data_IF_290041566086
#
_entry.id   IF_290041566086
#
_cell.length_a   1.000
_cell.length_b   1.000
_cell.length_c   1.000
_cell.angle_alpha   90.00
_cell.angle_beta   90.00
_cell.angle_gamma   90.00
#
_symmetry.space_group_name_H-M   'P 1'
#
loop_
_entity.id
_entity.type
_entity.pdbx_description
1 polymer ?
#
# COMPACT_ATOMS: atom_id res chain seq x y z
N UNK A 1 10.50 0.07 -5.58
CA UNK A 1 11.34 0.12 -4.12
C UNK A 1 11.31 -1.64 -3.65
N UNK A 2 11.09 -1.72 -2.62
CA UNK A 2 10.93 -3.32 -2.21
C UNK A 2 10.05 -3.42 -0.97
N UNK A 3 9.92 -4.51 -0.82
CA UNK A 3 8.72 -5.33 0.54
C UNK A 3 8.95 -4.22 1.65
N UNK A 4 10.17 -3.71 2.64
CA UNK A 4 9.63 -3.01 4.04
C UNK A 4 9.28 -1.12 3.57
N UNK A 5 9.77 -1.08 2.51
CA UNK A 5 9.45 0.80 1.97
C UNK A 5 8.33 0.72 1.61
N UNK A 6 7.70 0.06 0.80
CA UNK A 6 6.00 -0.10 0.66
C UNK A 6 5.22 -0.72 1.88
N UNK A 7 5.62 -1.14 2.32
CA UNK A 7 4.67 -1.77 3.45
C UNK A 7 4.47 -0.40 4.82
N UNK A 8 6.00 0.13 5.23
CA UNK A 8 6.07 0.69 6.07
C UNK A 8 5.82 2.07 5.52
N UNK A 9 6.04 2.71 4.49
CA UNK A 9 5.60 3.86 4.04
C UNK A 9 4.67 4.13 4.18
N UNK A 10 3.76 3.00 3.45
CA UNK A 10 2.31 2.94 3.16
C UNK A 10 1.28 2.77 4.45
N UNK A 11 1.93 2.48 5.72
CA UNK A 11 1.67 2.61 7.19
C UNK A 11 1.70 3.71 7.34
N UNK A 12 2.60 4.60 7.48
CA UNK A 12 3.43 5.77 7.74
C UNK A 12 2.61 6.99 7.08
N UNK A 13 1.92 6.35 6.01
CA UNK A 13 1.17 7.52 4.62
C UNK A 13 -0.42 7.43 6.04
N UNK A 14 -0.70 6.51 6.00
CA UNK A 14 -2.38 5.76 6.51
C UNK A 14 -2.37 6.51 8.22
N UNK A 15 -1.23 6.60 8.59
CA UNK A 15 -1.02 7.21 10.17
C UNK A 15 -1.33 8.70 9.83
N UNK A 16 -0.34 9.61 9.15
CA UNK A 16 -0.09 10.87 9.17
C UNK A 16 -1.43 11.32 8.60
N UNK A 17 -2.44 10.69 7.57
CA UNK A 17 -3.26 10.79 7.19
C UNK A 17 -4.20 10.76 8.20
N UNK A 18 -4.62 9.80 9.04
CA UNK A 18 -5.22 9.96 10.01
C UNK A 18 -5.20 10.83 11.24
N UNK A 19 -4.27 11.28 11.35
CA UNK A 19 -3.81 12.41 12.06
C UNK A 19 -4.27 13.43 11.78
N UNK A 20 -3.89 14.20 10.56
CA UNK A 20 -4.32 15.21 9.83
C UNK A 20 -5.77 15.12 9.61
N UNK A 21 -6.64 14.17 9.35
CA UNK A 21 -8.28 14.10 9.05
C UNK A 21 -8.90 14.30 10.40
N UNK A 22 -8.25 13.71 11.60
CA UNK A 22 -8.53 14.23 13.10
C UNK A 22 -8.73 15.42 13.39
N UNK A 23 -6.83 16.08 12.78
CA UNK A 23 -7.53 17.40 13.13
C UNK A 23 -7.98 18.67 12.37
N UNK A 24 -8.07 18.00 11.53
CA UNK A 24 -9.26 18.80 10.31
C UNK A 24 -10.85 18.60 10.78
N UNK A 25 -10.91 17.51 11.54
CA UNK A 25 -12.36 17.53 11.80
C UNK A 25 -12.96 18.09 13.57
N UNK A 26 -11.38 18.10 14.10
CA UNK A 26 -11.80 18.82 15.23
C UNK A 26 -12.16 20.31 15.15
N UNK A 27 -11.75 21.20 14.05
CA UNK A 27 -11.67 22.46 13.47
C UNK A 27 -13.57 23.18 14.44
N UNK A 28 -13.85 24.36 14.86
CA UNK A 28 -14.49 24.00 15.83
C UNK A 28 -15.95 24.59 15.19
N UNK A 29 -16.78 23.48 14.18
CA UNK A 29 -18.21 24.07 14.18
C UNK A 29 -19.36 22.97 14.64
N UNK A 30 -19.42 23.58 16.18
CA UNK A 30 -20.59 23.60 17.10
C UNK A 30 -21.13 21.87 17.16
N UNK A 31 -20.61 21.50 18.70
CA UNK A 31 -21.76 20.79 19.10
C UNK A 31 -21.78 19.66 18.88
N UNK A 32 -21.23 18.58 18.99
CA UNK A 32 -21.21 17.48 18.78
C UNK A 32 -20.47 16.41 19.69
N UNK A 33 -20.82 16.38 21.11
CA UNK A 33 -19.79 15.14 21.63
C UNK A 33 -19.57 13.32 21.41
N UNK A 34 -19.47 13.83 20.29
CA UNK A 34 -18.94 11.96 19.47
C UNK A 34 -17.36 12.47 19.48
N UNK A 35 -17.20 11.02 20.34
CA UNK A 35 -15.71 10.86 20.26
C UNK A 35 -15.12 10.53 18.73
N UNK A 36 -14.13 11.36 18.93
CA UNK A 36 -13.58 11.46 17.09
C UNK A 36 -12.82 10.07 17.18
N UNK A 37 -13.35 9.43 16.20
CA UNK A 37 -13.26 7.51 15.65
C UNK A 37 -11.88 8.30 14.89
N UNK A 38 -10.70 7.81 15.73
CA UNK A 38 -9.48 7.55 13.93
C UNK A 38 -9.78 6.69 13.19
N UNK A 39 -10.08 6.80 11.79
CA UNK A 39 -9.69 6.14 10.88
C UNK A 39 -8.94 4.91 10.58
N UNK A 40 -7.70 4.63 11.94
CA UNK A 40 -7.15 4.00 11.57
C UNK A 40 -7.81 2.49 12.62
N UNK A 41 -8.93 3.03 13.57
CA UNK A 41 -9.59 2.32 14.46
C UNK A 41 -11.20 1.48 13.47
N UNK A 42 -10.80 1.97 11.85
CA UNK A 42 -12.30 1.73 11.21
C UNK A 42 -11.62 0.63 9.97
N UNK A 43 -10.08 1.19 10.07
CA UNK A 43 -9.33 0.06 8.80
C UNK A 43 -8.41 -1.08 9.56
N UNK A 44 -8.71 -1.96 8.81
CA UNK A 44 -7.83 -3.11 8.82
C UNK A 44 -6.55 -2.79 8.37
N UNK A 45 -5.31 -2.80 9.18
CA UNK A 45 -4.19 -2.47 8.70
C UNK A 45 -3.34 -3.55 8.53
N UNK A 46 -3.66 -5.03 8.49
CA UNK A 46 -3.08 -5.74 8.03
C UNK A 46 -3.95 -6.19 6.34
N UNK A 47 -5.26 -5.89 5.94
CA UNK A 47 -5.38 -5.69 5.20
C UNK A 47 -4.93 -4.20 3.86
N UNK A 48 -4.58 -3.38 4.72
CA UNK A 48 -3.78 -2.18 3.93
C UNK A 48 -2.61 -2.90 3.56
N UNK A 49 -1.52 -3.51 4.57
CA UNK A 49 -0.07 -4.09 4.53
C UNK A 49 -0.52 -4.99 3.25
N UNK A 50 -1.26 -5.36 3.21
CA UNK A 50 -1.33 -6.38 2.10
C UNK A 50 -1.80 -5.54 0.77
N UNK A 51 -2.37 -4.92 0.61
CA UNK A 51 -2.81 -4.01 -0.30
C UNK A 51 -1.22 -3.00 -1.12
N UNK A 52 -0.89 -2.74 0.22
CA UNK A 52 0.48 -2.50 -0.42
C UNK A 52 1.60 -2.93 -0.70
N UNK A 53 1.26 -4.36 -0.91
CA UNK A 53 2.28 -5.87 -1.47
C UNK A 53 1.68 -6.34 -3.00
N UNK A 54 0.26 -5.78 -2.85
CA UNK A 54 -0.42 -6.59 -3.91
C UNK A 54 0.14 -6.74 -5.02
N UNK A 55 0.37 -5.36 -5.78
CA UNK A 55 0.71 -5.47 -7.24
C UNK A 55 2.04 -6.36 -7.46
N UNK A 56 3.22 -6.09 -6.45
CA UNK A 56 4.11 -6.75 -6.71
C UNK A 56 3.93 -8.08 -6.44
N UNK A 57 2.78 -9.04 -5.39
CA UNK A 57 2.89 -10.44 -4.99
C UNK A 57 1.72 -10.50 -6.31
N UNK A 58 1.32 -9.87 -7.23
CA UNK A 58 0.39 -10.90 -8.58
C UNK A 58 1.69 -10.29 -9.72
N UNK A 59 2.31 -9.26 -10.31
CA UNK A 59 2.55 -9.22 -11.38
C UNK A 59 3.83 -9.73 -11.34
N UNK A 60 4.47 -9.97 -9.93
CA UNK A 60 5.83 -10.79 -10.12
C UNK A 60 6.03 -11.78 -10.81
N UNK A 61 4.98 -12.84 -9.82
CA UNK A 61 5.05 -14.11 -10.69
C UNK A 61 4.35 -14.45 -11.97
N UNK A 62 2.93 -13.67 -11.90
CA UNK A 62 2.24 -13.66 -13.22
C UNK A 62 3.24 -12.93 -14.30
N UNK A 63 4.06 -11.87 -14.39
CA UNK A 63 4.95 -11.27 -15.36
C UNK A 63 5.90 -11.94 -15.76
N UNK A 64 5.89 -12.83 -15.02
CA UNK A 64 7.67 -13.38 -14.80
C UNK A 64 7.23 -14.57 -15.62
N UNK A 65 5.93 -15.60 -15.48
CA UNK A 65 5.76 -16.28 -16.20
C UNK A 65 5.32 -16.79 -17.70
N UNK A 66 4.53 -15.20 -17.79
CA UNK A 66 4.03 -14.96 -19.23
C UNK A 66 4.49 -14.11 -20.01
N UNK A 67 4.96 -12.97 -19.09
CA UNK A 67 5.43 -11.63 -19.97
C UNK A 67 6.97 -11.10 -19.78
N UNK A 68 7.36 -11.91 -19.15
CA UNK A 68 8.92 -11.70 -19.30
C UNK A 68 9.60 -10.32 -18.01
N UNK A 69 8.13 -9.42 -17.73
CA UNK A 69 8.20 -8.41 -16.71
C UNK A 69 7.59 -8.83 -15.58
N UNK A 70 7.98 -7.73 -14.84
CA UNK A 70 7.51 -7.75 -13.26
C UNK A 70 6.11 -6.77 -12.93
N UNK A 71 6.35 -5.90 -14.25
CA UNK A 71 4.82 -4.88 -14.20
C UNK A 71 4.11 -4.82 -14.85
N UNK A 72 3.17 -5.70 -14.62
CA UNK A 72 1.47 -6.23 -15.94
C UNK A 72 0.45 -5.42 -15.36
N UNK A 73 -0.48 -6.15 -15.26
CA UNK A 73 -1.89 -5.58 -15.13
C UNK A 73 -2.10 -5.09 -13.28
N UNK A 74 -1.38 -4.97 -12.06
CA UNK A 74 -1.87 -4.80 -10.98
C UNK A 74 -0.80 -3.64 -10.98
N UNK A 75 0.02 -3.40 -11.83
CA UNK A 75 0.77 -2.32 -11.90
C UNK A 75 -0.07 -1.14 -12.41
N UNK A 76 -1.08 -1.68 -13.10
CA UNK A 76 -2.33 -0.18 -13.52
C UNK A 76 -2.96 0.29 -12.93
N UNK A 77 -3.34 2.05 -13.93
CA UNK A 77 -4.12 2.68 -13.40
C UNK A 77 -5.81 1.82 -13.24
N UNK A 78 -5.86 1.31 -14.24
CA UNK A 78 -7.31 -0.13 -14.76
C UNK A 78 -7.38 -0.59 -13.20
N UNK A 79 -6.30 -1.43 -13.04
CA UNK A 79 -6.73 -1.70 -11.83
C UNK A 79 -6.79 -1.58 -10.25
N UNK A 80 -6.06 -0.15 -10.56
CA UNK A 80 -6.71 0.37 -8.99
C UNK A 80 -7.54 1.10 -9.25
N UNK A 81 -8.54 1.57 -10.31
CA UNK A 81 -9.32 1.61 -10.30
C UNK A 81 -11.16 1.00 -10.04
N UNK A 82 -10.57 -0.69 -10.39
CA UNK A 82 -11.41 -1.68 -10.54
C UNK A 82 -11.55 -2.50 -9.22
N UNK A 83 -10.36 -2.12 -8.36
CA UNK A 83 -10.01 -2.83 -6.70
C UNK A 83 -10.95 -1.34 -5.82
N UNK A 84 -10.81 -0.34 -6.49
CA UNK A 84 -11.88 0.90 -5.76
C UNK A 84 -13.14 1.00 -6.27
N UNK A 85 -14.34 0.24 -7.10
CA UNK A 85 -15.22 0.18 -7.40
C UNK A 85 -15.27 -0.87 -6.75
N UNK A 86 -14.46 -2.43 -6.99
CA UNK A 86 -15.41 -3.21 -6.05
C UNK A 86 -15.28 -3.18 -4.82
N UNK A 87 -14.49 -2.50 -3.86
CA UNK A 87 -14.25 -1.76 -2.59
C UNK A 87 -15.63 -1.02 -2.28
N UNK A 88 -16.40 -0.09 -2.91
CA UNK A 88 -17.18 0.52 -3.26
C UNK A 88 -18.67 -0.26 -3.43
N UNK A 89 -18.44 -1.32 -3.85
CA UNK A 89 -19.66 -2.20 -3.78
C UNK A 89 -19.46 -3.12 -2.76
N UNK A 90 -18.81 -3.57 -2.33
CA UNK A 90 -18.38 -4.10 -0.96
C UNK A 90 -18.82 -3.25 0.39
N UNK A 91 -18.85 -2.35 0.37
CA UNK A 91 -18.78 -0.83 1.54
C UNK A 91 -20.56 -0.52 1.22
N UNK A 92 -21.21 -0.46 -0.36
CA UNK A 92 -22.40 -0.31 -0.31
C UNK A 92 -23.63 -1.55 -0.06
N UNK A 93 -23.15 -3.03 0.42
CA UNK A 93 -23.70 -4.22 0.34
C UNK A 93 -23.62 -4.99 1.60
N UNK A 94 -22.26 -4.77 2.19
CA UNK A 94 -21.43 -5.04 4.23
C UNK A 94 -21.39 -4.09 4.78
N UNK A 95 -21.06 -3.01 4.47
CA UNK A 95 -20.66 -2.20 5.29
C UNK A 95 -19.00 -2.42 5.22
N UNK A 96 -18.60 -3.17 5.05
CA UNK A 96 -17.18 -3.38 5.10
C UNK A 96 -16.03 -2.34 4.52
N UNK A 97 -15.36 -2.13 4.89
CA UNK A 97 -14.30 -0.75 4.87
C UNK A 97 -13.36 -1.51 4.15
N UNK A 98 -12.69 -2.89 4.44
CA UNK A 98 -11.79 -3.85 4.23
C UNK A 98 -11.07 -3.46 2.75
N UNK A 99 -12.10 -3.52 1.89
CA UNK A 99 -12.01 -3.19 0.57
C UNK A 99 -11.35 -1.95 0.02
N UNK A 100 -11.57 -0.83 0.85
CA UNK A 100 -10.50 0.38 0.90
C UNK A 100 -9.54 0.65 1.51
N UNK A 101 -9.28 -0.15 2.24
CA UNK A 101 -7.82 -0.30 2.63
C UNK A 101 -7.04 -1.54 1.62
N UNK A 102 -7.30 -2.27 1.57
CA UNK A 102 -6.91 -3.26 -0.22
C UNK A 102 -6.31 -1.71 -1.15
N UNK A 103 -7.67 -1.16 -1.63
CA UNK A 103 -7.39 0.38 -2.56
C UNK A 103 -6.61 1.06 -3.00
N UNK A 104 -6.38 1.75 -1.62
CA UNK A 104 -5.43 2.99 -1.04
C UNK A 104 -4.22 2.14 -0.86
N UNK A 105 -4.13 0.77 -0.47
CA UNK A 105 -2.32 0.32 -0.29
C UNK A 105 -2.09 0.47 -1.89
N UNK A 106 -3.13 -0.57 -2.75
CA UNK A 106 -2.61 -0.69 -3.72
C UNK A 106 -1.81 0.27 -4.56
N UNK A 107 -2.77 1.98 -4.44
CA UNK A 107 -2.55 3.09 -4.94
C UNK A 107 -1.36 3.79 -4.81
N UNK A 108 -1.01 3.44 -3.59
CA UNK A 108 0.17 3.90 -2.64
C UNK A 108 1.67 3.49 -3.06
N UNK A 109 1.26 2.34 -3.02
CA UNK A 109 2.29 1.18 -4.26
C UNK A 109 2.65 1.60 -5.50
N UNK A 110 1.64 2.20 -6.34
CA UNK A 110 1.82 3.04 -7.93
C UNK A 110 2.85 3.90 -7.35
N UNK A 111 2.26 5.02 -5.88
CA UNK A 111 2.88 6.14 -6.32
C UNK A 111 4.58 6.06 -5.85
N UNK A 112 4.31 4.74 -4.60
CA UNK A 112 5.93 4.61 -4.19
C UNK A 112 6.81 4.13 -5.04
N UNK A 113 6.51 3.42 -5.99
CA UNK A 113 6.78 2.63 -7.00
C UNK A 113 7.54 3.24 -8.27
N UNK A 114 6.76 4.76 -8.81
CA UNK A 114 6.56 5.92 -9.02
C UNK A 114 6.19 5.38 -11.14
N UNK A 115 5.19 4.80 -10.71
CA UNK A 115 4.47 4.09 -11.95
C UNK A 115 3.81 5.53 -13.00
N UNK A 116 4.39 6.76 -12.77
CA UNK A 116 4.51 7.75 -13.87
C UNK A 116 5.44 8.02 -14.77
N UNK A 117 6.89 7.41 -14.15
CA UNK A 117 7.65 7.14 -15.30
C UNK A 117 7.40 5.99 -16.27
N UNK A 118 7.01 5.17 -16.13
CA UNK A 118 5.93 4.32 -16.89
C UNK A 118 4.59 4.30 -17.31
N UNK A 119 4.60 4.95 -18.24
CA UNK A 119 3.25 5.74 -18.73
C UNK A 119 2.13 4.24 -19.52
N UNK A 120 2.86 3.86 -20.55
CA UNK A 120 2.30 3.01 -20.80
C UNK A 120 1.82 1.28 -20.24
N UNK A 121 2.41 0.90 -19.43
CA UNK A 121 2.01 0.11 -18.53
C UNK A 121 0.80 0.81 -17.28
N UNK A 122 1.05 2.32 -16.74
CA UNK A 122 0.52 2.84 -15.42
C UNK A 122 -1.16 3.08 -16.31
N UNK A 123 -1.34 3.61 -17.82
CA UNK A 123 -2.48 3.71 -18.49
C UNK A 123 -2.67 2.45 -19.40
N UNK A 124 -2.15 1.73 -19.11
CA UNK A 124 -2.79 0.60 -20.22
C UNK A 124 -4.18 0.06 -20.02
N UNK A 125 -4.92 -0.27 -20.96
CA UNK A 125 -4.52 -0.33 -22.54
C UNK A 125 -4.39 0.56 -23.41
N UNK A 126 -4.32 1.74 -22.61
CA UNK A 126 -3.94 3.27 -23.30
C UNK A 126 -3.43 3.38 -24.43
N UNK A 127 -2.08 2.51 -24.59
CA UNK A 127 -0.52 3.17 -25.29
C UNK A 127 -0.45 1.82 -25.74
N UNK A 128 -1.00 0.81 -25.98
CA UNK A 128 -1.24 -0.39 -26.67
C UNK A 128 -1.37 -1.40 -25.38
N UNK A 129 -0.82 -2.74 -26.00
CA UNK A 129 -1.67 -3.94 -25.34
C UNK A 129 0.06 -4.70 -24.54
N UNK A 130 1.02 -4.31 -24.83
CA UNK A 130 2.54 -4.29 -24.40
C UNK A 130 2.59 -3.96 -23.62
N UNK A 131 3.40 -4.88 -22.45
CA UNK A 131 4.48 -4.18 -21.22
C UNK A 131 5.85 -4.12 -21.73
N UNK A 132 6.26 -3.50 -21.18
CA UNK A 132 8.21 -2.48 -21.87
C UNK A 132 8.51 -3.71 -20.66
N UNK A 133 9.22 -4.56 -21.41
CA UNK A 133 9.98 -5.96 -20.78
C UNK A 133 11.36 -4.58 -20.02
N UNK A 134 11.81 -5.38 -18.83
CA UNK A 134 13.21 -5.05 -18.65
C UNK A 134 14.19 -5.09 -19.77
N UNK A 135 15.29 -4.08 -19.55
CA UNK A 135 16.45 -4.23 -20.20
C UNK A 135 17.60 -4.70 -19.46
N UNK A 136 17.53 -5.95 -18.99
CA UNK A 136 18.50 -7.08 -19.03
C UNK A 136 18.07 -7.23 -17.14
N UNK A 137 18.17 -8.74 -16.98
CA UNK A 137 18.85 -9.38 -15.26
C UNK A 137 17.31 -10.13 -14.61
N UNK A 138 17.90 -10.78 -13.78
CA UNK A 138 17.40 -11.25 -12.70
C UNK A 138 16.88 -10.22 -11.77
N UNK A 139 15.53 -10.30 -11.33
CA UNK A 139 14.78 -9.21 -10.30
C UNK A 139 15.64 -9.40 -9.18
N UNK A 140 15.48 -10.53 -9.27
CA UNK A 140 16.73 -11.07 -7.64
C UNK A 140 17.68 -9.84 -6.88
N UNK A 141 18.29 -10.56 -8.37
CA UNK A 141 19.76 -9.66 -8.37
C UNK A 141 19.91 -8.39 -8.28
N UNK A 142 18.93 -7.78 -8.91
CA UNK A 142 19.15 -6.27 -9.33
C UNK A 142 18.34 -5.56 -8.02
N UNK A 143 17.25 -6.14 -7.44
CA UNK A 143 16.83 -5.99 -6.39
C UNK A 143 18.17 -5.99 -4.94
N UNK A 144 18.75 -7.13 -4.96
CA UNK A 144 19.69 -7.14 -4.09
C UNK A 144 20.96 -6.20 -3.87
N UNK A 145 20.95 -6.00 -5.43
CA UNK A 145 22.31 -5.19 -5.43
C UNK A 145 21.88 -3.44 -5.35
N UNK A 146 20.68 -3.46 -5.98
CA UNK A 146 19.92 -1.86 -5.29
C UNK A 146 19.73 -1.85 -4.17
N UNK A 147 19.87 -2.72 -3.15
CA UNK A 147 19.85 -2.58 -1.89
C UNK A 147 21.23 -2.43 -0.92
N UNK A 148 22.12 -2.99 -1.75
CA UNK A 148 23.71 -2.38 -1.35
C UNK A 148 24.33 -1.08 -2.06
N UNK A 149 23.51 -0.95 -2.79
CA UNK A 149 24.50 0.48 -4.14
C UNK A 149 23.45 1.22 -4.19
N UNK A 150 22.50 1.20 -4.57
CA UNK A 150 21.49 2.30 -4.36
C UNK A 150 20.72 3.00 -3.41
N UNK A 151 20.91 4.79 -3.57
CA UNK A 151 20.26 5.32 -2.13
C UNK A 151 18.78 5.30 -1.79
N UNK A 152 18.10 5.41 -3.57
CA UNK A 152 16.81 5.46 -3.76
C UNK A 152 15.79 3.94 -3.81
N UNK A 153 16.92 2.87 -3.31
CA UNK A 153 16.43 1.58 -3.21
C UNK A 153 16.60 1.74 -1.18
N UNK A 154 17.93 1.47 -0.83
CA UNK A 154 17.83 1.40 0.73
C UNK A 154 17.30 2.27 1.70
N UNK A 155 17.30 3.25 1.46
CA UNK A 155 16.79 4.74 1.95
C UNK A 155 15.27 4.21 2.28
N UNK A 156 14.33 4.22 1.42
CA UNK A 156 12.83 4.04 1.23
C UNK A 156 13.24 2.50 2.16
N UNK A 157 13.59 1.08 1.89
CA UNK A 157 13.75 0.44 2.72
C UNK A 157 13.95 0.65 4.31
N UNK A 158 15.76 1.11 4.86
CA UNK A 158 15.74 1.15 5.84
C UNK A 158 14.32 2.34 6.99
N UNK A 159 13.58 3.31 5.90
CA UNK A 159 12.63 4.23 6.54
C UNK A 159 11.76 3.38 7.33
N UNK A 160 10.90 2.26 5.64
CA UNK A 160 9.53 1.53 6.18
C UNK A 160 10.07 0.47 6.94
N UNK A 161 11.41 -0.30 7.62
CA UNK A 161 11.52 -1.08 8.22
C UNK A 161 12.08 -0.46 9.82
N UNK A 162 12.20 0.95 9.77
CA UNK A 162 11.76 1.34 11.00
C UNK A 162 10.74 1.62 11.67
N UNK A 163 10.03 2.36 10.63
CA UNK A 163 8.18 2.42 10.64
C UNK A 163 7.43 1.08 11.14
N UNK A 164 7.90 0.06 10.45
CA UNK A 164 7.08 -0.96 10.62
C UNK A 164 7.53 -1.74 12.27
N UNK A 165 9.20 -2.05 12.26
CA UNK A 165 9.52 -2.01 13.84
C UNK A 165 9.04 -0.95 14.89
N UNK A 166 9.13 0.07 14.58
CA UNK A 166 8.22 0.75 15.93
C UNK A 166 6.94 0.61 16.17
N UNK A 167 6.29 0.20 15.16
CA UNK A 167 4.72 0.20 15.19
C UNK A 167 4.99 -1.34 15.92
N UNK A 168 5.42 -2.45 15.59
CA UNK A 168 5.49 -3.48 16.30
C UNK A 168 5.73 -3.09 17.70
N UNK A 169 6.93 -2.26 17.79
CA UNK A 169 7.43 -2.15 19.25
C UNK A 169 6.17 -1.47 20.18
N UNK A 170 5.55 -0.54 19.52
CA UNK A 170 4.15 -0.13 20.30
C UNK A 170 2.76 -1.39 20.34
N UNK A 171 3.07 -2.05 19.43
CA UNK A 171 1.76 -3.03 19.83
C UNK A 171 2.32 -4.22 20.92
N UNK A 172 3.91 -4.54 21.10
CA UNK A 172 3.78 -5.67 22.46
C UNK A 172 4.27 -4.34 23.69
N UNK A 173 4.94 -2.90 23.49
CA UNK A 173 5.03 -2.55 24.86
C UNK A 173 3.30 -2.43 25.29
N UNK A 174 2.00 -2.46 24.61
CA UNK A 174 0.57 -1.84 25.07
C UNK A 174 0.39 -3.00 25.06
N UNK A 175 0.59 -4.48 25.03
CA UNK A 175 -0.26 -5.29 25.08
C UNK A 175 -1.20 -6.45 23.92
N UNK A 176 -0.97 -5.37 22.82
CA UNK A 176 -2.50 -5.16 21.59
C UNK A 176 -1.92 -5.88 20.79
N UNK A 177 -0.30 -7.01 21.00
CA UNK A 177 -0.59 -7.63 19.25
C UNK A 177 -1.14 -9.10 19.48
N UNK A 178 -2.03 -9.48 20.55
CA UNK A 178 -3.20 -10.88 20.30
C UNK A 178 -4.89 -10.08 19.48
N UNK A 179 -5.14 -8.71 20.41
CA UNK A 179 -6.27 -8.14 19.71
C UNK A 179 -5.70 -7.35 18.65
N UNK A 180 -4.80 -7.31 18.25
CA UNK A 180 -4.60 -6.97 16.51
C UNK A 180 -4.52 -8.06 15.57
N UNK A 181 -4.30 -8.93 15.88
CA UNK A 181 -3.52 -10.16 15.25
C UNK A 181 -5.42 -11.07 14.71
N UNK A 182 -5.96 -10.36 15.81
CA UNK A 182 -7.45 -10.80 15.32
C UNK A 182 -8.38 -9.89 14.98
N UNK A 183 -8.34 -8.55 15.02
CA UNK A 183 -9.32 -7.37 14.56
C UNK A 183 -7.98 -6.80 13.08
N UNK A 184 -7.03 -6.75 13.61
CA UNK A 184 -6.00 -5.83 12.24
C UNK A 184 -6.52 -4.63 12.71
N UNK A 185 -6.83 -4.10 13.38
CA UNK A 185 -7.00 -2.55 14.09
C UNK A 185 -6.33 -2.26 15.72
N UNK A 186 -6.46 -1.09 15.27
CA UNK A 186 -5.04 -0.20 16.19
C UNK A 186 -6.43 0.18 17.60
N UNK A 187 -7.10 -0.38 18.24
CA UNK A 187 -7.54 -0.50 19.37
C UNK A 187 -6.94 -0.09 20.81
#
# INVERSE_FOLDING_TARGET
MLVFGHAGLTLGAAVVLDGVVSRVRAAPTAASEQPQRSLLRRVDLRVLLVGSLLPDLVDKPVGWLFFDCGRVFCHTLLFCLLISLGAFWVWRHSHGTWGFALAFGSFLHLILDSMWDYPSTLLWPLYGLEFKRPEDGDWVDAALQGLCTNPAVYVPEAVGLAILVGFLLVLVRRRKLQAFAGSGRFE
#
